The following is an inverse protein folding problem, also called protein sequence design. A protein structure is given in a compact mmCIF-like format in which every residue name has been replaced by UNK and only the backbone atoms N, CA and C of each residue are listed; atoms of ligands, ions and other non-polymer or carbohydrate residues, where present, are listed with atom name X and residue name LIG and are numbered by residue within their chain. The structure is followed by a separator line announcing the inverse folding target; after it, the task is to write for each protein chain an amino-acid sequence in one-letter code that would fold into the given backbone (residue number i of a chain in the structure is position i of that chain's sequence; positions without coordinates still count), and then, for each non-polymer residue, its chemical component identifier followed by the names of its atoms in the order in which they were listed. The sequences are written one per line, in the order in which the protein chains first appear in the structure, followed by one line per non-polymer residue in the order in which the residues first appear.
data_IF_616861748974
#
_entry.id   IF_616861748974
#
_cell.length_a   1.000
_cell.length_b   1.000
_cell.length_c   1.000
_cell.angle_alpha   90.00
_cell.angle_beta   90.00
_cell.angle_gamma   90.00
#
_symmetry.space_group_name_H-M   'P 1'
#
loop_
_entity.id
_entity.type
_entity.pdbx_description
1 polymer ?
#
# COMPACT_ATOMS: atom_id res chain seq x y z
N UNK A 1 0.97 -1.25 -33.53
CA UNK A 1 1.24 -0.69 -31.82
C UNK A 1 0.64 0.24 -31.94
N UNK A 2 0.20 0.98 -30.52
CA UNK A 2 0.11 2.21 -30.49
C UNK A 2 1.22 3.12 -30.11
N UNK A 3 1.04 4.51 -29.94
CA UNK A 3 2.83 5.12 -29.44
C UNK A 3 1.43 5.56 -27.98
N UNK A 4 2.66 5.73 -27.28
CA UNK A 4 2.32 5.86 -25.95
C UNK A 4 1.96 7.83 -25.39
N UNK A 5 2.70 8.51 -26.65
CA UNK A 5 2.33 9.55 -26.17
C UNK A 5 1.35 9.83 -28.00
N UNK A 6 -0.09 10.63 -27.83
CA UNK A 6 -1.22 10.41 -28.50
C UNK A 6 -1.82 11.84 -27.90
N UNK A 7 -2.57 12.30 -29.36
CA UNK A 7 -3.22 13.27 -29.05
C UNK A 7 -4.66 13.35 -28.21
N UNK A 8 -5.09 12.14 -27.45
CA UNK A 8 -5.19 11.72 -26.09
C UNK A 8 -5.74 12.50 -24.74
N UNK A 9 -4.47 13.37 -24.99
CA UNK A 9 -3.72 13.65 -23.79
C UNK A 9 -3.83 15.76 -24.35
N UNK A 10 -4.52 16.60 -24.32
CA UNK A 10 -4.59 17.59 -24.86
C UNK A 10 -3.36 18.12 -24.03
N UNK A 11 -2.68 18.96 -25.20
CA UNK A 11 -1.68 19.57 -24.06
C UNK A 11 -0.48 18.82 -23.47
N UNK A 12 -0.30 17.82 -23.60
CA UNK A 12 0.16 16.18 -23.01
C UNK A 12 0.79 17.07 -21.59
N UNK A 13 -0.10 17.45 -20.68
CA UNK A 13 -0.46 17.50 -19.15
C UNK A 13 -0.28 16.31 -18.60
N UNK A 14 -0.77 15.46 -18.95
CA UNK A 14 -0.88 14.04 -17.97
C UNK A 14 0.34 13.39 -18.04
N UNK A 15 1.06 13.28 -18.99
CA UNK A 15 2.69 12.70 -19.54
C UNK A 15 3.66 13.34 -19.00
N UNK A 16 3.65 14.64 -19.09
CA UNK A 16 4.38 15.06 -18.36
C UNK A 16 4.60 15.52 -16.88
N UNK A 17 3.21 15.55 -16.14
CA UNK A 17 3.16 15.25 -15.58
C UNK A 17 3.70 13.58 -14.92
N UNK A 18 3.46 12.84 -15.27
CA UNK A 18 3.94 10.99 -15.42
C UNK A 18 5.72 11.06 -15.57
N UNK A 19 5.81 11.85 -16.15
CA UNK A 19 7.18 11.61 -16.17
C UNK A 19 7.95 12.31 -14.64
N UNK A 20 7.82 13.90 -14.69
CA UNK A 20 8.43 14.57 -13.42
C UNK A 20 7.61 13.91 -12.27
N UNK A 21 6.72 12.84 -12.06
CA UNK A 21 6.47 12.23 -11.20
C UNK A 21 7.51 11.31 -10.83
N UNK A 22 7.76 10.62 -12.06
CA UNK A 22 8.56 9.04 -12.08
C UNK A 22 10.46 9.29 -11.48
N UNK A 23 10.34 10.83 -12.19
CA UNK A 23 11.69 11.51 -11.73
C UNK A 23 11.99 11.99 -10.43
N UNK A 24 10.48 12.45 -9.41
CA UNK A 24 10.69 12.70 -8.13
C UNK A 24 11.12 11.38 -7.69
N UNK A 25 10.29 10.14 -7.90
CA UNK A 25 10.13 9.08 -7.15
C UNK A 25 11.65 8.74 -7.37
N UNK A 26 12.52 8.38 -8.49
CA UNK A 26 13.67 8.06 -8.43
C UNK A 26 14.65 8.99 -7.67
N UNK A 27 14.82 10.38 -7.41
CA UNK A 27 14.98 11.36 -6.23
C UNK A 27 14.64 11.14 -5.04
N UNK A 28 13.81 10.86 -4.66
CA UNK A 28 13.11 10.44 -3.11
C UNK A 28 13.31 8.73 -2.39
N UNK A 29 13.85 8.08 -3.95
CA UNK A 29 14.39 6.75 -3.25
C UNK A 29 15.86 7.45 -3.24
N UNK A 30 16.81 7.88 -4.15
CA UNK A 30 18.39 8.38 -3.76
C UNK A 30 18.42 8.80 -2.40
N UNK A 31 17.18 9.99 -1.89
CA UNK A 31 17.63 10.66 -0.90
C UNK A 31 17.32 9.54 0.18
N UNK A 32 16.25 8.35 0.10
CA UNK A 32 15.83 7.78 1.22
C UNK A 32 17.18 6.64 1.37
N UNK A 33 17.91 6.41 0.16
CA UNK A 33 19.04 5.43 0.78
C UNK A 33 20.52 6.29 0.68
N UNK A 34 20.51 7.40 0.67
CA UNK A 34 21.89 8.00 1.36
C UNK A 34 21.48 8.57 2.48
N UNK A 35 20.48 9.04 3.35
CA UNK A 35 19.65 9.90 4.16
C UNK A 35 18.93 9.00 5.35
N UNK A 36 18.60 7.79 4.86
CA UNK A 36 17.44 7.06 5.65
C UNK A 36 16.19 7.96 5.46
N UNK A 37 15.82 8.72 4.62
CA UNK A 37 14.27 9.68 4.66
C UNK A 37 13.75 9.91 2.92
N UNK A 38 13.23 9.64 2.59
CA UNK A 38 12.72 10.45 1.52
C UNK A 38 12.69 12.13 1.62
N UNK A 39 12.80 12.27 2.80
CA UNK A 39 12.79 14.00 3.35
C UNK A 39 13.19 14.42 3.72
N UNK A 40 14.23 14.45 3.65
CA UNK A 40 15.93 14.83 4.44
C UNK A 40 15.63 16.69 5.44
N UNK A 41 15.87 16.36 6.50
CA UNK A 41 15.51 17.90 7.13
C UNK A 41 16.64 19.27 6.89
N UNK A 42 17.11 18.94 5.70
CA UNK A 42 18.06 20.11 4.59
C UNK A 42 17.28 20.75 3.66
N UNK A 43 16.01 19.59 2.84
CA UNK A 43 15.51 20.29 2.38
C UNK A 43 13.91 21.27 2.81
N UNK A 44 14.06 22.36 2.28
CA UNK A 44 12.77 22.92 2.50
C UNK A 44 11.50 22.37 2.54
N UNK A 45 10.41 22.67 3.60
CA UNK A 45 8.97 21.57 4.01
C UNK A 45 8.32 22.42 2.61
N UNK A 46 8.17 23.05 2.35
CA UNK A 46 7.57 23.58 1.41
C UNK A 46 7.72 22.83 -0.11
N UNK A 47 8.94 23.09 -0.42
CA UNK A 47 9.75 22.56 -1.44
C UNK A 47 9.82 21.37 -2.05
N UNK A 48 9.74 20.43 -0.47
CA UNK A 48 9.07 18.95 -0.75
C UNK A 48 7.69 19.10 -0.71
N UNK A 49 6.66 19.68 -0.13
CA UNK A 49 5.78 18.89 -0.52
C UNK A 49 4.80 19.59 -1.82
N UNK A 50 5.32 20.87 -2.16
CA UNK A 50 5.13 21.13 -3.75
C UNK A 50 5.55 19.87 -4.72
N UNK A 51 6.55 18.97 -4.37
CA UNK A 51 7.29 17.93 -5.15
C UNK A 51 6.55 16.66 -5.21
N UNK A 52 5.54 16.60 -3.41
CA UNK A 52 4.19 15.71 -3.67
C UNK A 52 2.84 16.01 -3.87
N UNK A 53 3.16 17.57 -4.28
CA UNK A 53 1.83 18.12 -4.88
C UNK A 53 1.53 17.53 -6.33
N UNK A 54 2.87 17.43 -7.05
CA UNK A 54 2.99 16.74 -8.47
C UNK A 54 2.00 15.76 -8.92
N UNK A 55 1.85 14.93 -7.56
CA UNK A 55 1.90 13.37 -7.55
C UNK A 55 0.04 13.98 -7.62
N UNK A 56 -0.61 14.91 -7.05
CA UNK A 56 -1.67 15.08 -7.07
C UNK A 56 -2.11 15.29 -8.31
N UNK A 57 -1.52 16.36 -9.21
CA UNK A 57 -1.66 17.16 -10.32
C UNK A 57 -1.67 15.89 -11.05
N UNK A 58 -0.87 14.85 -11.27
CA UNK A 58 -0.88 13.70 -11.78
C UNK A 58 -2.23 12.68 -12.11
N UNK A 59 -2.51 12.56 -10.23
CA UNK A 59 -3.70 11.56 -10.61
C UNK A 59 -5.11 12.31 -10.89
N UNK A 60 -5.46 13.58 -10.64
CA UNK A 60 -6.01 14.40 -10.85
C UNK A 60 -6.70 14.66 -12.66
N UNK A 61 -5.80 15.05 -12.88
CA UNK A 61 -5.42 15.34 -14.38
C UNK A 61 -5.74 13.96 -15.42
N UNK A 62 -5.79 12.53 -14.66
CA UNK A 62 -6.62 11.58 -15.27
C UNK A 62 -7.49 11.29 -15.58
N UNK A 63 -8.90 12.70 -15.07
CA UNK A 63 -9.68 12.81 -15.38
C UNK A 63 -10.20 12.94 -16.73
N UNK A 64 -8.83 14.15 -17.45
CA UNK A 64 -8.82 14.79 -18.82
C UNK A 64 -9.05 13.37 -20.01
N UNK A 65 -8.81 12.07 -19.17
CA UNK A 65 -8.68 10.98 -20.09
C UNK A 65 -9.48 10.45 -20.46
N UNK A 66 -9.96 9.54 -21.82
CA UNK A 66 -11.08 9.30 -22.12
C UNK A 66 -11.20 8.00 -21.16
N UNK A 67 -11.99 7.02 -20.55
CA UNK A 67 -12.33 6.10 -20.51
C UNK A 67 -13.27 5.10 -21.53
N UNK A 68 -12.55 3.65 -21.21
CA UNK A 68 -14.19 2.97 -21.56
C UNK A 68 -15.34 2.44 -20.49
N UNK A 69 -16.32 2.70 -20.92
CA UNK A 69 -17.58 2.93 -20.10
C UNK A 69 -17.64 1.00 -19.45
N UNK A 70 -17.56 -0.02 -20.64
CA UNK A 70 -17.21 -1.07 -20.11
C UNK A 70 -16.40 -1.86 -19.75
N UNK A 71 -16.76 -2.47 -18.92
CA UNK A 71 -15.17 -3.62 -18.31
C UNK A 71 -15.07 -4.82 -19.46
N UNK A 72 -14.07 -4.48 -19.32
CA UNK A 72 -12.96 -5.76 -20.46
C UNK A 72 -12.13 -6.55 -19.47
N UNK A 73 -12.61 -8.16 -18.82
CA UNK A 73 -11.84 -9.05 -18.16
C UNK A 73 -10.88 -9.68 -18.70
N UNK A 74 -10.50 -9.72 -19.84
CA UNK A 74 -9.11 -10.07 -20.34
C UNK A 74 -8.02 -9.15 -20.39
N UNK A 75 -7.92 -8.31 -19.50
CA UNK A 75 -6.40 -7.12 -19.63
C UNK A 75 -6.39 -6.47 -18.44
N UNK A 76 -6.02 -6.23 -17.71
CA UNK A 76 -5.68 -5.25 -16.79
C UNK A 76 -5.71 -3.57 -17.66
N UNK A 77 -6.80 -2.98 -17.08
CA UNK A 77 -7.65 -2.33 -17.79
C UNK A 77 -7.77 -1.14 -16.97
N UNK A 78 -7.76 0.01 -17.14
CA UNK A 78 -8.46 1.38 -15.96
C UNK A 78 -9.78 1.47 -16.65
N UNK A 79 -10.57 1.15 -15.63
CA UNK A 79 -12.26 1.80 -15.79
C UNK A 79 -12.68 2.91 -14.85
N UNK A 80 -14.18 3.27 -15.19
CA UNK A 80 -14.26 4.74 -14.08
C UNK A 80 -13.90 4.56 -12.07
N UNK A 81 -14.35 3.22 -11.83
CA UNK A 81 -14.38 3.26 -10.32
C UNK A 81 -12.98 2.57 -9.73
N UNK A 82 -12.07 1.90 -10.39
CA UNK A 82 -10.45 2.22 -10.66
C UNK A 82 -9.98 3.39 -10.51
N UNK A 83 -10.03 4.14 -11.79
CA UNK A 83 -9.32 5.25 -11.53
C UNK A 83 -9.84 6.20 -10.32
N UNK A 84 -11.12 6.32 -9.86
CA UNK A 84 -11.63 6.91 -9.04
C UNK A 84 -11.27 6.60 -7.68
N UNK A 85 -11.14 5.50 -7.45
CA UNK A 85 -10.26 4.86 -6.02
C UNK A 85 -8.78 5.16 -6.42
N UNK A 86 -7.80 5.30 -7.12
CA UNK A 86 -6.81 5.36 -7.48
C UNK A 86 -6.68 6.96 -6.90
N UNK A 87 -7.26 8.08 -7.46
CA UNK A 87 -7.22 9.25 -7.11
C UNK A 87 -7.37 9.30 -5.67
N UNK A 88 -8.28 9.01 -5.00
CA UNK A 88 -8.88 8.55 -3.70
C UNK A 88 -7.88 8.41 -2.94
N UNK A 89 -7.20 7.29 -3.27
CA UNK A 89 -6.10 6.98 -2.21
C UNK A 89 -4.79 7.12 -2.63
N UNK A 90 -4.44 7.26 -3.71
CA UNK A 90 -3.19 9.06 -3.80
C UNK A 90 -3.75 10.10 -2.84
N UNK A 91 -4.55 10.12 -3.36
CA UNK A 91 -4.73 11.69 -2.42
C UNK A 91 -5.05 11.89 -1.15
N UNK A 92 -4.93 10.55 -0.51
CA UNK A 92 -5.21 10.46 0.89
C UNK A 92 -3.55 10.38 1.42
N UNK A 93 -2.88 9.94 0.52
CA UNK A 93 -1.35 9.93 0.72
C UNK A 93 -0.88 10.78 0.92
N UNK A 94 -1.50 11.69 -0.31
CA UNK A 94 -0.62 13.07 -0.67
C UNK A 94 -1.23 14.02 0.34
N UNK A 95 -2.11 14.08 0.85
CA UNK A 95 -2.58 14.79 1.86
C UNK A 95 -2.00 14.67 2.90
N UNK A 96 -2.11 13.44 3.57
CA UNK A 96 -0.81 13.12 4.99
C UNK A 96 0.66 12.74 4.69
N UNK A 97 1.18 13.27 3.47
CA UNK A 97 2.75 13.21 3.59
C UNK A 97 2.65 14.85 3.64
N UNK A 98 1.95 15.61 2.63
CA UNK A 98 2.07 17.53 2.80
C UNK A 98 1.50 17.85 4.03
N UNK A 99 0.49 17.37 5.02
CA UNK A 99 0.74 17.77 6.70
C UNK A 99 1.49 17.06 7.24
N UNK A 100 1.81 16.51 6.90
CA UNK A 100 3.59 15.59 8.09
C UNK A 100 4.32 16.34 7.77
N UNK A 101 4.92 16.96 6.37
CA UNK A 101 6.07 17.56 6.13
C UNK A 101 5.95 19.14 6.53
N UNK A 102 4.59 19.92 6.49
CA UNK A 102 4.02 21.32 6.99
C UNK A 102 4.33 21.49 8.64
N UNK A 103 3.68 20.20 9.29
CA UNK A 103 3.37 20.03 10.63
C UNK A 103 2.24 21.12 10.72
N UNK A 104 1.51 20.45 9.74
CA UNK A 104 -0.01 20.95 9.89
C UNK A 104 -1.04 19.98 10.35
N UNK A 105 -0.41 18.89 11.44
CA UNK A 105 -1.51 18.51 12.44
C UNK A 105 -1.90 18.87 13.44
N UNK A 106 -2.43 18.93 14.20
CA UNK A 106 -2.94 19.78 15.34
C UNK A 106 -1.60 19.54 16.42
N UNK A 107 -1.08 20.40 16.88
CA UNK A 107 -0.07 20.22 17.72
C UNK A 107 0.09 19.65 19.10
N UNK A 108 1.12 18.83 19.88
CA UNK A 108 0.53 17.95 21.31
C UNK A 108 -0.40 19.07 21.67
N UNK A 109 0.36 20.08 22.19
CA UNK A 109 -0.91 21.17 22.97
C UNK A 109 -2.58 21.70 22.66
N UNK A 110 -2.89 20.81 21.44
CA UNK A 110 -3.89 20.79 20.82
C UNK A 110 -5.12 19.83 21.16
N UNK A 111 -4.21 19.09 21.89
CA UNK A 111 -4.68 17.26 22.27
C UNK A 111 -5.03 16.29 21.61
N UNK A 112 -4.54 15.40 22.31
CA UNK A 112 -4.42 13.72 21.35
C UNK A 112 -5.55 13.84 20.94
N UNK A 113 -6.91 14.35 21.34
CA UNK A 113 -7.66 14.04 20.80
C UNK A 113 -8.56 14.61 19.07
N UNK A 114 -7.53 16.16 19.37
CA UNK A 114 -7.84 16.71 17.95
C UNK A 114 -6.75 15.63 17.01
N UNK A 115 -5.62 15.71 17.26
CA UNK A 115 -4.98 14.40 16.18
C UNK A 115 -5.50 13.33 15.89
N UNK A 116 -6.19 12.66 16.82
CA UNK A 116 -6.85 11.87 16.68
C UNK A 116 -8.00 11.98 15.82
N UNK A 117 -9.23 12.92 15.65
CA UNK A 117 -10.00 13.38 14.70
C UNK A 117 -9.38 13.70 13.71
N UNK A 118 -8.26 14.38 13.41
CA UNK A 118 -7.96 15.29 12.38
C UNK A 118 -7.19 13.61 11.62
N UNK A 119 -6.64 12.81 12.01
CA UNK A 119 -6.28 11.30 11.17
C UNK A 119 -7.00 10.79 11.03
N UNK A 120 -8.16 10.70 11.43
CA UNK A 120 -9.60 9.75 11.52
C UNK A 120 -10.52 10.38 10.47
N UNK A 121 -10.93 11.52 10.63
CA UNK A 121 -11.46 12.34 9.29
C UNK A 121 -10.77 12.06 8.05
N UNK A 122 -9.40 11.83 7.74
CA UNK A 122 -8.73 11.55 6.64
C UNK A 122 -9.26 10.12 6.05
N UNK A 123 -8.80 9.61 7.23
CA UNK A 123 -9.44 7.86 7.40
C UNK A 123 -10.32 7.23 6.59
N UNK A 124 -11.16 7.93 7.43
CA UNK A 124 -12.62 7.58 7.60
C UNK A 124 -13.27 8.06 5.87
N UNK A 125 -12.89 9.46 6.01
CA UNK A 125 -13.33 10.15 4.79
C UNK A 125 -12.89 9.73 3.16
N UNK A 126 -11.70 8.97 3.56
CA UNK A 126 -11.32 8.30 2.10
C UNK A 126 -12.45 7.01 2.30
N UNK A 127 -12.27 6.22 3.29
CA UNK A 127 -12.94 4.88 3.28
C UNK A 127 -14.57 5.11 2.76
N UNK A 128 -15.45 5.89 3.29
CA UNK A 128 -16.44 6.47 2.60
C UNK A 128 -16.49 6.97 1.38
N UNK A 129 -15.45 7.53 0.55
CA UNK A 129 -15.12 8.15 -0.41
C UNK A 129 -14.98 6.32 -1.39
N UNK A 130 -14.60 6.11 -1.00
CA UNK A 130 -14.36 4.48 -1.45
C UNK A 130 -15.26 3.70 -1.73
N UNK A 131 -16.10 3.52 -0.61
CA UNK A 131 -17.22 2.77 -0.68
C UNK A 131 -18.68 3.88 -1.50
N UNK A 132 -18.65 4.74 -1.47
CA UNK A 132 -19.88 5.71 -2.62
C UNK A 132 -19.22 5.28 -3.47
N UNK A 133 -17.57 5.34 -3.96
CA UNK A 133 -17.70 4.68 -5.73
C UNK A 133 -17.83 3.17 -5.51
N UNK A 134 -17.35 2.74 -5.19
CA UNK A 134 -17.96 1.32 -5.28
C UNK A 134 -19.16 1.30 -5.40
N UNK A 135 -20.22 1.62 -4.75
CA UNK A 135 -21.73 1.59 -4.61
C UNK A 135 -22.41 2.30 -6.02
N UNK A 136 -21.50 2.98 -6.59
CA UNK A 136 -22.08 3.71 -7.72
C UNK A 136 -21.21 3.66 -9.44
N UNK A 137 -19.88 3.33 -9.34
CA UNK A 137 -19.66 2.90 -10.45
C UNK A 137 -19.06 1.51 -10.57
N UNK A 138 -18.97 0.73 -9.15
CA UNK A 138 -17.96 -0.63 -9.05
C UNK A 138 -19.57 -1.77 -9.29
N UNK A 139 -18.53 -3.20 -8.92
CA UNK A 139 -19.30 -4.64 -9.05
C UNK A 139 -18.77 -5.33 -7.54
N UNK A 140 -19.69 -5.19 -6.57
CA UNK A 140 -19.63 -6.13 -5.48
C UNK A 140 -19.03 -7.48 -5.73
N UNK A 141 -19.46 -8.14 -6.10
CA UNK A 141 -19.32 -9.81 -6.85
C UNK A 141 -17.37 -9.84 -7.19
N UNK A 142 -17.44 -8.80 -8.47
CA UNK A 142 -16.24 -8.56 -9.88
C UNK A 142 -15.49 -7.14 -9.26
N UNK A 143 -14.84 -7.15 -8.22
CA UNK A 143 -14.14 -6.21 -7.86
C UNK A 143 -12.89 -6.08 -8.37
N UNK A 144 -11.95 -4.71 -8.47
CA UNK A 144 -11.16 -4.31 -9.68
C UNK A 144 -10.06 -5.53 -9.14
N UNK A 145 -9.06 -5.32 -8.00
CA UNK A 145 -8.21 -6.13 -7.45
C UNK A 145 -8.79 -7.62 -7.46
N UNK A 146 -10.18 -8.21 -7.23
CA UNK A 146 -10.37 -9.87 -7.02
C UNK A 146 -10.41 -10.07 -8.41
N UNK A 147 -10.82 -9.61 -9.85
CA UNK A 147 -11.13 -9.93 -10.78
C UNK A 147 -9.97 -9.50 -12.24
N UNK A 148 -8.81 -8.90 -11.68
CA UNK A 148 -7.85 -8.59 -12.49
C UNK A 148 -7.18 -10.26 -12.86
N UNK A 149 -7.41 -10.06 -14.53
CA UNK A 149 -6.76 -11.37 -15.39
C UNK A 149 -5.33 -11.73 -14.58
N UNK A 150 -4.80 -12.59 -14.88
CA UNK A 150 -3.27 -13.28 -14.12
C UNK A 150 -2.86 -14.36 -15.32
N UNK A 151 -1.54 -13.89 -15.37
CA UNK A 151 -1.08 -14.90 -16.03
C UNK A 151 -1.76 -16.50 -16.84
N UNK A 152 -1.59 -16.78 -17.36
CA UNK A 152 -1.91 -19.21 -17.47
C UNK A 152 -1.17 -19.18 -16.53
N UNK A 153 0.29 -19.28 -16.76
CA UNK A 153 1.58 -19.54 -15.63
C UNK A 153 1.44 -19.44 -14.29
N UNK A 154 0.67 -18.46 -13.66
CA UNK A 154 0.02 -18.58 -12.19
C UNK A 154 -0.81 -19.38 -11.68
N UNK A 155 -1.01 -20.42 -11.28
CA UNK A 155 -1.48 -21.29 -10.54
C UNK A 155 -2.84 -20.99 -9.80
N UNK A 156 -3.86 -21.16 -10.28
CA UNK A 156 -5.43 -20.42 -9.75
C UNK A 156 -5.61 -20.73 -8.47
N UNK A 157 -5.18 -22.01 -8.28
CA UNK A 157 -5.79 -22.80 -6.93
C UNK A 157 -4.95 -22.53 -5.70
N UNK A 158 -3.58 -22.38 -6.41
CA UNK A 158 -3.14 -22.31 -5.43
C UNK A 158 -1.77 -20.83 -4.98
N UNK A 159 -1.49 -20.48 -6.23
CA UNK A 159 -0.72 -19.18 -6.16
C UNK A 159 -1.50 -17.58 -5.93
N UNK A 160 -2.32 -17.62 -7.05
CA UNK A 160 -3.35 -16.30 -7.10
C UNK A 160 -3.93 -16.40 -5.78
N UNK A 161 -4.53 -16.83 -5.27
CA UNK A 161 -5.28 -16.53 -3.76
C UNK A 161 -4.29 -16.04 -2.55
N UNK A 162 -3.36 -16.94 -3.29
CA UNK A 162 -1.76 -16.45 -2.12
C UNK A 162 -0.89 -14.42 -2.35
N UNK A 163 -0.86 -14.41 -3.60
CA UNK A 163 -0.78 -12.88 -4.37
C UNK A 163 -1.77 -12.01 -3.76
N UNK A 164 -3.24 -12.75 -4.65
CA UNK A 164 -3.88 -11.50 -4.02
C UNK A 164 -4.60 -11.10 -2.34
N UNK A 165 -4.18 -12.20 -1.21
CA UNK A 165 -3.94 -12.20 0.00
C UNK A 165 -3.06 -10.91 0.30
N UNK A 166 -1.53 -10.98 -0.30
CA UNK A 166 -0.44 -10.05 0.03
C UNK A 166 -1.38 -8.53 -0.61
N UNK A 167 -1.74 -8.89 -1.93
CA UNK A 167 -2.29 -7.10 -2.41
C UNK A 167 -3.32 -6.65 -1.46
N UNK A 168 -4.28 -6.92 -0.79
CA UNK A 168 -5.02 -6.97 0.03
C UNK A 168 -4.16 -6.47 1.53
N UNK A 169 -3.30 -7.32 2.11
CA UNK A 169 -2.30 -7.15 2.90
C UNK A 169 -1.72 -5.59 2.97
N UNK A 170 -1.25 -5.59 1.28
CA UNK A 170 -0.53 -4.27 1.21
C UNK A 170 -1.38 -3.14 1.41
N UNK A 171 -2.83 -3.11 0.91
CA UNK A 171 -3.71 -1.89 0.75
C UNK A 171 -3.84 -1.63 1.99
N UNK A 172 -4.26 -2.71 2.97
CA UNK A 172 -4.10 -2.54 4.58
C UNK A 172 -2.63 -1.71 5.17
N UNK A 173 -1.43 -2.16 5.05
CA UNK A 173 -0.45 -1.48 5.31
C UNK A 173 -0.27 -0.09 5.14
N UNK A 174 -0.53 -0.20 3.51
CA UNK A 174 -0.89 1.35 3.29
C UNK A 174 -2.07 2.46 3.56
N UNK A 175 -2.58 2.10 3.88
CA UNK A 175 -3.66 2.52 4.69
C UNK A 175 -3.72 3.24 6.29
N UNK A 176 -2.89 2.26 6.76
CA UNK A 176 -1.90 1.68 7.96
C UNK A 176 -1.22 3.17 8.54
N UNK A 177 -0.24 3.16 7.61
CA UNK A 177 0.92 4.06 6.95
C UNK A 177 0.45 5.60 7.47
N UNK A 178 -0.53 5.61 6.91
CA UNK A 178 -1.24 6.97 6.64
C UNK A 178 -1.72 7.95 8.81
N UNK A 179 -1.56 6.58 9.36
CA UNK A 179 -1.38 7.21 10.80
C UNK A 179 -0.40 7.34 11.78
N UNK A 180 0.76 7.59 10.72
CA UNK A 180 1.77 7.17 11.35
C UNK A 180 2.61 8.92 11.33
N UNK A 181 3.68 9.25 12.23
CA UNK A 181 3.92 10.75 12.00
C UNK A 181 5.46 10.65 11.10
N UNK A 182 5.25 10.45 10.14
CA UNK A 182 6.03 10.31 9.16
C UNK A 182 6.01 10.27 7.53
N UNK A 183 6.49 11.69 7.13
CA UNK A 183 6.28 11.56 5.35
C UNK A 183 6.53 10.70 5.03
N UNK A 184 7.87 10.13 4.90
CA UNK A 184 8.45 9.00 3.94
C UNK A 184 7.66 7.83 4.07
N UNK A 185 7.01 7.18 5.05
CA UNK A 185 6.03 6.12 5.17
C UNK A 185 4.59 6.67 4.95
N UNK A 186 4.02 7.87 5.00
CA UNK A 186 2.99 8.32 3.94
C UNK A 186 3.10 8.51 2.64
N UNK A 187 4.29 8.87 2.50
CA UNK A 187 4.53 9.22 0.42
C UNK A 187 4.54 7.23 0.25
N UNK A 188 5.64 6.43 0.67
CA UNK A 188 6.00 5.20 0.14
C UNK A 188 4.50 4.63 -0.78
N UNK A 189 3.99 4.71 -0.06
CA UNK A 189 2.42 3.89 -0.80
C UNK A 189 1.87 4.30 -2.19
N UNK A 190 2.17 5.76 -2.12
CA UNK A 190 2.23 6.06 -3.87
C UNK A 190 2.30 5.66 -5.62
N UNK A 191 4.00 5.08 -4.71
CA UNK A 191 3.93 4.56 -5.72
C UNK A 191 3.55 3.53 -6.33
N UNK A 192 3.02 2.57 -5.68
CA UNK A 192 2.14 1.17 -6.30
C UNK A 192 0.91 1.86 -6.60
N UNK A 193 0.41 2.48 -5.74
CA UNK A 193 -0.59 3.31 -6.32
C UNK A 193 -0.81 3.88 -7.97
N UNK A 194 -0.03 4.37 -8.33
CA UNK A 194 0.23 5.74 -9.55
C UNK A 194 1.07 4.48 -10.39
N UNK A 195 1.68 3.51 -10.16
CA UNK A 195 1.89 2.65 -10.76
C UNK A 195 1.49 1.56 -11.30
N UNK A 196 0.47 1.13 -11.14
CA UNK A 196 -0.60 0.55 -11.32
C UNK A 196 -1.45 1.24 -12.80
N UNK A 197 -1.72 2.25 -12.52
CA UNK A 197 -2.87 2.60 -13.62
C UNK A 197 -1.62 3.17 -14.66
N UNK A 198 -0.26 3.28 -14.74
CA UNK A 198 0.47 3.52 -15.60
C UNK A 198 0.68 1.90 -16.09
N UNK A 199 0.76 0.61 -15.58
CA UNK A 199 0.70 -0.39 -16.21
C UNK A 199 -0.17 -0.74 -16.84
N UNK A 200 -1.55 -0.49 -16.68
CA UNK A 200 -2.60 -0.81 -17.26
C UNK A 200 -2.44 -0.23 -18.15
N UNK A 201 -2.27 1.35 -18.49
CA UNK A 201 -2.07 1.85 -19.95
C UNK A 201 -1.20 1.33 -20.85
N UNK A 202 -0.23 1.07 -19.89
CA UNK A 202 1.13 0.10 -21.23
C UNK A 202 0.57 -1.26 -21.61
N UNK A 203 -0.47 -1.76 -20.77
CA UNK A 203 -0.86 -3.13 -21.53
C UNK A 203 -1.96 -2.67 -22.33
N UNK A 204 -3.00 -2.33 -22.03
CA UNK A 204 -3.85 -1.37 -23.43
C UNK A 204 -3.45 -1.18 -24.62
N UNK A 205 -2.19 -0.20 -24.08
CA UNK A 205 -1.06 0.35 -25.82
C UNK A 205 -0.50 -1.09 -26.27
N UNK A 206 -0.79 -2.43 -25.69
CA UNK A 206 0.53 -3.47 -26.39
C UNK A 206 1.88 -3.11 -26.36
N UNK A 207 1.68 -2.23 -25.23
CA UNK A 207 3.41 -2.34 -24.86
C UNK A 207 4.43 -3.87 -23.75
N UNK A 208 3.48 -3.84 -23.27
CA UNK A 208 4.01 -4.82 -21.85
C UNK A 208 2.37 -5.74 -21.96
N UNK A 209 2.81 -7.10 -21.27
CA UNK A 209 1.49 -7.78 -20.96
C UNK A 209 1.08 -7.79 -19.73
N UNK A 210 -0.39 -8.95 -19.57
CA UNK A 210 -0.40 -8.89 -18.10
C UNK A 210 0.51 -9.07 -17.13
N UNK A 211 1.47 -10.31 -17.12
CA UNK A 211 2.71 -10.27 -16.95
C UNK A 211 3.43 -9.63 -16.12
N UNK A 212 3.78 -8.87 -16.94
CA UNK A 212 3.96 -7.19 -16.61
C UNK A 212 3.58 -6.57 -15.61
N UNK A 213 2.77 -6.25 -15.75
CA UNK A 213 2.10 -5.65 -14.90
C UNK A 213 2.07 -6.00 -13.49
N UNK A 214 1.49 -7.35 -12.75
CA UNK A 214 1.59 -7.68 -12.02
C UNK A 214 3.01 -7.93 -11.65
N UNK A 215 4.00 -8.03 -12.48
CA UNK A 215 5.68 -8.30 -11.72
C UNK A 215 6.02 -6.74 -11.21
N UNK A 216 5.56 -5.43 -11.93
CA UNK A 216 5.91 -4.04 -11.73
C UNK A 216 4.98 -3.97 -10.69
N UNK A 217 3.60 -3.96 -10.43
CA UNK A 217 2.97 -4.10 -9.11
C UNK A 217 3.43 -4.35 -8.17
N UNK A 218 4.06 -5.89 -8.14
CA UNK A 218 3.95 -6.27 -6.94
C UNK A 218 5.87 -5.90 -6.39
N UNK A 219 6.54 -5.82 -7.74
CA UNK A 219 7.93 -4.75 -7.00
C UNK A 219 7.59 -3.35 -6.53
N UNK A 220 6.99 -2.58 -7.01
CA UNK A 220 5.98 -1.46 -6.70
C UNK A 220 5.85 -1.08 -5.24
N UNK A 221 4.79 -2.94 -4.90
CA UNK A 221 4.63 -2.81 -3.44
C UNK A 221 5.73 -3.21 -2.07
N UNK A 222 6.51 -4.07 -3.11
CA UNK A 222 7.97 -4.16 -2.17
C UNK A 222 8.32 -3.51 -1.94
N UNK A 223 8.69 -2.21 -2.83
CA UNK A 223 9.53 -1.09 -2.16
C UNK A 223 9.32 -0.50 -1.47
N UNK A 224 7.70 -0.09 -0.80
CA UNK A 224 7.55 0.83 -0.05
C UNK A 224 7.25 -0.54 1.54
N UNK A 225 7.83 -1.19 1.29
CA UNK A 225 8.65 -2.32 2.50
C UNK A 225 9.62 -1.84 2.23
N UNK A 226 10.50 -1.99 1.45
CA UNK A 226 12.19 -1.29 1.55
C UNK A 226 12.57 -0.05 2.19
N UNK A 227 10.94 0.51 1.51
CA UNK A 227 11.38 2.02 2.29
C UNK A 227 11.27 1.77 3.68
N UNK A 228 10.23 1.21 4.26
CA UNK A 228 10.07 1.13 5.85
C UNK A 228 11.67 0.61 6.39
N UNK A 229 11.85 -0.46 6.23
CA UNK A 229 13.73 -1.13 6.17
C UNK A 229 14.52 0.09 6.41
N UNK A 230 14.53 0.43 5.15
CA UNK A 230 15.52 1.93 5.07
C UNK A 230 15.36 2.84 6.12
N UNK A 231 14.21 3.72 6.65
CA UNK A 231 13.64 4.09 7.30
C UNK A 231 14.03 4.09 8.93
N UNK A 232 13.65 2.41 8.95
CA UNK A 232 14.10 2.14 10.28
C UNK A 232 15.30 1.51 10.89
N UNK A 233 16.47 1.55 9.62
CA UNK A 233 17.97 1.16 9.61
C UNK A 233 18.53 2.84 10.00
N UNK A 234 17.79 3.62 9.79
CA UNK A 234 18.61 5.22 10.04
C UNK A 234 18.67 5.75 11.53
N UNK A 235 19.74 5.64 11.77
CA UNK A 235 19.71 6.25 13.71
C UNK A 235 19.19 8.01 13.64
N UNK A 236 19.35 8.59 12.57
CA UNK A 236 19.11 10.18 12.11
C UNK A 236 17.86 10.48 13.51
N UNK A 237 17.25 9.80 13.33
CA UNK A 237 16.06 9.95 14.87
C UNK A 237 15.45 8.84 15.48
N UNK A 238 16.62 8.27 16.62
CA UNK A 238 16.16 6.88 16.72
C UNK A 238 15.11 6.82 17.86
N UNK A 239 14.80 7.95 18.22
CA UNK A 239 13.53 8.05 19.60
C UNK A 239 12.21 8.01 18.23
N UNK A 240 12.14 8.57 17.29
CA UNK A 240 10.89 8.56 16.02
C UNK A 240 10.74 7.42 15.51
N UNK A 241 12.28 6.83 15.04
CA UNK A 241 12.43 5.38 14.46
C UNK A 241 11.94 4.43 14.91
N UNK A 242 12.20 4.02 16.34
CA UNK A 242 12.03 3.08 17.35
C UNK A 242 10.53 3.46 17.56
N UNK A 243 9.63 4.51 17.69
CA UNK A 243 8.00 4.84 18.19
C UNK A 243 7.48 4.61 16.57
N UNK A 244 8.35 5.32 15.58
CA UNK A 244 7.46 4.49 13.94
C UNK A 244 7.36 3.20 14.21
N UNK A 245 8.41 2.79 14.22
CA UNK A 245 8.93 1.12 13.88
C UNK A 245 7.76 0.29 14.84
N UNK A 246 7.35 0.64 15.86
CA UNK A 246 6.35 0.02 16.96
C UNK A 246 5.11 0.21 16.42
N UNK A 247 4.87 1.37 16.29
CA UNK A 247 3.43 2.00 16.21
C UNK A 247 2.92 1.05 14.67
N UNK A 248 4.43 1.21 13.87
CA UNK A 248 3.95 0.02 12.55
C UNK A 248 3.49 -1.27 13.15
N UNK A 249 4.09 -2.05 13.92
CA UNK A 249 4.10 -3.20 14.08
C UNK A 249 2.92 -3.60 14.95
N UNK A 250 2.31 -2.63 16.02
CA UNK A 250 1.25 -2.43 16.48
C UNK A 250 0.10 -2.29 16.05
N UNK A 251 0.14 -1.63 14.33
CA UNK A 251 -1.41 -1.54 13.79
C UNK A 251 -1.53 -2.89 12.69
N UNK A 252 0.10 -3.43 11.87
CA UNK A 252 0.51 -4.14 11.23
C UNK A 252 -0.20 -5.47 11.77
N UNK A 253 -0.15 -5.58 13.19
CA UNK A 253 0.08 -7.38 13.73
C UNK A 253 -1.77 -6.92 14.11
N UNK A 254 -2.21 -6.02 14.36
CA UNK A 254 -3.90 -5.62 14.74
C UNK A 254 -4.67 -6.36 13.99
N UNK A 255 -5.83 -7.38 14.37
CA UNK A 255 -6.38 -8.47 13.19
C UNK A 255 -6.58 -7.59 12.46
N UNK A 256 -7.15 -6.58 12.13
CA UNK A 256 -7.67 -5.80 11.18
C UNK A 256 -8.46 -6.57 10.13
N UNK A 257 -7.79 -7.31 9.38
CA UNK A 257 -8.18 -8.45 8.36
C UNK A 257 -9.07 -8.85 8.98
N UNK A 258 -9.56 -10.02 9.39
CA UNK A 258 -9.97 -10.65 10.54
C UNK A 258 -11.21 -9.97 11.24
N UNK A 259 -10.97 -8.52 11.78
CA UNK A 259 -12.08 -7.76 11.85
C UNK A 259 -13.11 -6.98 11.29
N UNK A 260 -12.78 -7.28 9.98
CA UNK A 260 -13.46 -6.36 8.61
C UNK A 260 -14.31 -7.50 8.04
N UNK A 261 -14.15 -8.07 8.75
CA UNK A 261 -15.43 -9.91 8.44
C UNK A 261 -16.17 -9.75 9.05
N UNK A 262 -16.40 -8.84 10.51
CA UNK A 262 -17.27 -8.60 11.27
C UNK A 262 -17.98 -7.46 11.39
N UNK A 263 -17.27 -6.22 11.16
CA UNK A 263 -18.03 -5.30 10.55
C UNK A 263 -17.50 -4.42 9.43
N UNK A 264 -18.30 -3.44 9.38
CA UNK A 264 -17.33 -2.67 8.15
C UNK A 264 -16.68 -1.63 8.31
N UNK A 265 -15.63 -1.43 7.25
CA UNK A 265 -14.42 -1.08 7.29
C UNK A 265 -14.71 0.55 8.02
N UNK A 266 -15.32 0.80 8.17
CA UNK A 266 -14.98 2.63 8.77
C UNK A 266 -14.95 2.11 10.00
N UNK A 267 -15.56 0.97 10.51
CA UNK A 267 -15.30 1.09 11.98
C UNK A 267 -14.08 0.48 12.58
N UNK A 268 -13.78 -0.21 11.83
CA UNK A 268 -12.07 -0.93 11.82
C UNK A 268 -11.25 0.10 12.01
N UNK A 269 -11.27 1.17 10.57
CA UNK A 269 -10.37 2.15 10.67
C UNK A 269 -10.43 3.03 11.85
N UNK A 270 -11.53 3.30 12.42
CA UNK A 270 -12.16 4.30 13.44
C UNK A 270 -11.08 3.56 14.72
N UNK A 271 -11.74 2.61 14.64
CA UNK A 271 -10.58 1.74 15.94
C UNK A 271 -9.60 1.76 16.14
N UNK A 272 -8.54 1.54 15.08
CA UNK A 272 -7.15 1.56 14.41
C UNK A 272 -6.67 2.80 14.65
N UNK A 273 -7.64 3.97 14.14
CA UNK A 273 -7.11 5.21 14.81
C UNK A 273 -7.07 5.37 16.21
N UNK A 274 -8.30 5.93 16.70
CA UNK A 274 -8.35 5.25 18.13
C UNK A 274 -7.02 4.78 18.70
N UNK A 275 -7.04 3.51 18.35
CA UNK A 275 -5.82 2.73 18.95
C UNK A 275 -4.18 3.19 18.61
N UNK A 276 -4.28 3.70 18.24
CA UNK A 276 -2.92 4.14 17.37
C UNK A 276 -2.60 5.37 17.79
N UNK A 277 -3.33 6.79 17.68
CA UNK A 277 -3.49 7.97 18.24
C UNK A 277 -3.53 8.19 19.96
N UNK A 278 -4.43 7.67 20.87
CA UNK A 278 -4.73 7.63 21.64
C UNK A 278 -4.21 6.23 22.99
N UNK A 279 -4.44 5.10 22.75
CA UNK A 279 -4.08 4.07 23.48
C UNK A 279 -2.26 3.78 23.38
N UNK A 280 -2.06 3.82 22.05
CA UNK A 280 -0.58 3.76 21.80
C UNK A 280 -0.22 4.44 22.48
N UNK A 281 -0.01 5.89 22.93
CA UNK A 281 0.78 6.91 23.59
C UNK A 281 0.55 6.80 24.66
N UNK A 282 -0.91 6.38 25.58
CA UNK A 282 -0.81 6.56 26.41
C UNK A 282 -1.08 5.27 27.45
N UNK A 283 -1.16 4.19 26.59
CA UNK A 283 -0.99 2.83 27.43
C UNK A 283 0.43 2.03 26.85
N UNK A 284 0.59 1.89 25.79
CA UNK A 284 1.61 1.06 25.01
C UNK A 284 3.90 2.03 25.35
N UNK A 285 3.24 3.25 24.92
CA UNK A 285 4.40 4.13 24.83
C UNK A 285 5.57 3.91 25.90
N UNK A 286 4.64 4.22 26.86
CA UNK A 286 5.35 3.92 28.26
C UNK A 286 6.61 2.42 28.53
N UNK A 287 5.75 1.82 28.33
CA UNK A 287 5.92 0.05 28.54
C UNK A 287 7.00 -0.15 27.25
N UNK A 288 6.66 -0.27 25.99
CA UNK A 288 7.82 0.40 25.19
C UNK A 288 9.15 0.83 25.52
N UNK A 289 9.34 2.10 25.61
CA UNK A 289 10.00 2.86 26.15
C UNK A 289 11.12 2.74 27.17
N UNK A 290 10.42 1.94 28.51
CA UNK A 290 11.07 1.12 29.24
C UNK A 290 11.70 -0.02 28.93
N UNK A 291 11.02 -1.27 28.05
CA UNK A 291 11.56 -1.94 27.44
C UNK A 291 13.11 -1.92 26.48
N UNK A 292 12.68 -0.25 25.81
CA UNK A 292 13.69 -0.17 24.70
C UNK A 292 14.98 0.22 25.09
N UNK A 293 15.22 0.67 26.59
CA UNK A 293 16.29 1.01 26.78
C UNK A 293 16.97 0.23 27.01
N UNK A 294 16.80 -0.96 26.92
CA UNK A 294 17.69 -2.26 26.09
C UNK A 294 17.99 -2.42 24.73
N UNK A 295 18.63 -1.92 24.17
CA UNK A 295 19.15 -1.41 22.70
C UNK A 295 18.67 -2.64 21.48
N UNK A 296 19.39 -3.96 22.80
CA UNK A 296 19.63 -4.71 22.06
C UNK A 296 17.78 -5.70 21.36
N UNK A 297 16.93 -5.30 22.23
CA UNK A 297 15.56 -6.10 21.85
C UNK A 297 14.84 -5.15 20.75
N UNK A 298 14.86 -3.94 20.87
CA UNK A 298 14.68 -2.86 20.11
C UNK A 298 15.12 -3.23 18.70
N UNK A 299 16.49 -3.51 18.45
CA UNK A 299 17.27 -4.42 17.50
C UNK A 299 16.31 -5.79 16.72
N UNK A 300 16.02 -6.82 18.00
CA UNK A 300 15.91 -7.80 17.30
C UNK A 300 14.59 -7.63 16.79
N UNK A 301 13.62 -6.80 17.42
CA UNK A 301 12.06 -6.82 17.13
C UNK A 301 12.03 -5.87 15.78
N UNK A 302 12.59 -5.55 15.50
CA UNK A 302 13.27 -4.56 14.32
C UNK A 302 13.27 -5.34 13.26
N UNK A 303 14.73 -6.39 12.99
CA UNK A 303 14.90 -7.11 12.88
C UNK A 303 13.67 -8.58 11.98
N UNK A 304 13.21 -8.87 13.28
CA UNK A 304 12.04 -10.07 13.09
C UNK A 304 11.38 -8.94 11.95
N UNK A 305 10.78 -7.69 12.35
CA UNK A 305 9.30 -6.81 11.10
C UNK A 305 10.19 -6.39 9.82
N UNK A 306 11.35 -6.13 9.61
CA UNK A 306 11.97 -5.66 8.74
C UNK A 306 12.41 -6.64 7.76
N UNK A 307 12.44 -7.53 8.20
CA UNK A 307 13.29 -9.06 7.37
C UNK A 307 11.64 -9.54 6.63
N UNK A 308 11.13 -10.01 7.96
CA UNK A 308 9.91 -11.33 7.78
C UNK A 308 8.74 -10.44 7.19
N UNK A 309 8.92 -9.40 7.12
CA UNK A 309 7.31 -8.95 6.11
C UNK A 309 8.28 -8.51 4.50
N UNK A 310 9.80 -8.16 4.60
CA UNK A 310 10.56 -8.19 3.37
C UNK A 310 10.77 -9.45 3.12
N UNK A 311 11.18 -10.59 3.11
CA UNK A 311 11.11 -11.84 3.13
C UNK A 311 9.50 -11.87 2.39
N UNK A 312 8.59 -12.13 3.58
CA UNK A 312 7.49 -12.96 3.16
C UNK A 312 6.81 -12.20 1.60
N UNK A 313 7.39 -10.94 1.31
CA UNK A 313 6.75 -10.63 -0.30
C UNK A 313 7.62 -10.96 -1.29
N UNK A 314 9.01 -11.63 -0.81
CA UNK A 314 9.65 -12.43 -1.83
C UNK A 314 9.05 -13.52 -2.69
N UNK A 315 8.73 -14.39 -1.15
CA UNK A 315 8.06 -15.62 -1.56
C UNK A 315 7.00 -15.89 -1.90
N UNK A 316 6.51 -14.54 -1.30
CA UNK A 316 4.70 -14.42 -1.95
C UNK A 316 4.57 -14.12 -3.55
N UNK A 317 5.81 -13.52 -3.81
CA UNK A 317 6.02 -12.87 -5.24
C UNK A 317 6.50 -14.00 -6.25
N UNK A 318 7.09 -14.87 -5.96
CA UNK A 318 8.14 -15.58 -6.69
C UNK A 318 7.43 -16.18 -7.68
N UNK A 319 6.04 -16.53 -7.67
CA UNK A 319 5.36 -17.27 -8.84
C UNK A 319 5.44 -16.24 -10.16
N UNK A 320 5.00 -15.43 -9.85
CA UNK A 320 5.37 -13.65 -11.01
C UNK A 320 6.97 -13.87 -11.44
N UNK A 321 7.92 -14.48 -11.08
CA UNK A 321 8.87 -14.23 -11.24
C UNK A 321 9.57 -15.89 -11.87
N UNK A 322 8.51 -16.64 -12.10
CA UNK A 322 8.91 -17.97 -12.46
C UNK A 322 9.47 -19.03 -11.89
N UNK A 323 8.95 -18.72 -10.23
CA UNK A 323 9.29 -19.62 -9.32
C UNK A 323 8.03 -20.20 -8.56
N UNK A 324 7.83 -21.55 -8.78
CA UNK A 324 7.11 -21.98 -7.83
C UNK A 324 7.25 -22.81 -6.42
N UNK A 325 6.79 -21.66 -5.85
CA UNK A 325 7.17 -22.38 -4.16
C UNK A 325 6.34 -23.70 -3.58
N UNK A 326 6.28 -24.19 -3.29
CA UNK A 326 5.02 -25.59 -3.14
C UNK A 326 5.52 -25.77 -1.82
N UNK A 327 4.53 -24.56 -0.87
CA UNK A 327 4.88 -25.25 0.39
C UNK A 327 4.10 -26.81 1.07
N UNK A 328 4.53 -27.98 1.59
CA UNK A 328 4.59 -28.93 1.67
C UNK A 328 3.92 -28.50 2.75
N UNK A 329 2.09 -28.91 2.45
CA UNK A 329 1.33 -28.50 3.86
C UNK A 329 1.89 -29.83 4.84
N UNK A 330 2.82 -29.55 5.58
CA UNK A 330 2.84 -30.54 6.70
C UNK A 330 1.17 -31.26 6.50
N UNK A 331 1.13 -32.43 5.82
CA UNK A 331 -0.27 -33.19 6.16
C UNK A 331 -0.73 -33.61 7.68
N UNK A 332 -1.66 -32.77 7.73
CA UNK A 332 -2.66 -33.69 8.54
C UNK A 332 -3.00 -35.12 8.08
N UNK A 333 -2.24 -36.03 8.61
CA UNK A 333 -2.28 -37.08 8.54
C UNK A 333 -3.84 -38.03 8.45
N UNK A 334 -4.77 -37.29 8.00
CA UNK A 334 -6.21 -37.77 8.06
C UNK A 334 -5.73 -39.36 7.02
N UNK A 335 -5.66 -40.49 7.52
CA UNK A 335 -5.77 -41.86 7.04
C UNK A 335 -7.29 -42.18 7.37
N UNK A 336 -7.51 -41.62 5.78
CA UNK A 336 -8.74 -42.36 5.39
C UNK A 336 -8.56 -44.38 5.49
N UNK A 337 -9.34 -44.69 6.04
CA UNK A 337 -9.01 -45.99 5.72
C UNK A 337 -9.38 -46.81 4.01
N UNK A 338 -9.06 -47.02 3.62
CA UNK A 338 -9.56 -48.01 2.28
C UNK A 338 -11.13 -48.33 2.39
N UNK A 339 -11.77 -47.58 2.19
CA UNK A 339 -13.24 -48.83 1.88
C UNK A 339 -12.79 -49.97 1.27
N UNK A 340 -13.24 -51.14 1.36
CA UNK A 340 -12.89 -52.63 1.08
C UNK A 340 -14.22 -52.43 0.08
N UNK A 341 -13.91 -52.61 -1.14
CA UNK A 341 -14.97 -53.55 -1.86
C UNK A 341 -15.83 -54.58 -1.36
N UNK A 342 -17.36 -54.53 -1.90
CA UNK A 342 -17.85 -55.47 -1.74
C UNK A 342 -18.45 -55.52 -2.80
N UNK A 343 -17.96 -56.88 -3.60
CA UNK A 343 -18.71 -57.01 -4.66
C UNK A 343 -19.85 -57.93 -4.10
N UNK A 344 -21.29 -57.61 -4.73
CA UNK A 344 -22.37 -58.49 -4.25
C UNK A 344 -22.91 -58.29 -5.75
N UNK A 345 -23.37 -59.99 -6.00
CA UNK A 345 -23.65 -60.55 -7.25
C UNK A 345 -24.28 -60.40 -8.25
#
# INVERSE_FOLDING_TARGET
MAKLITNHDPYHIHKILGVSVLLHYLYRFALLFQYGTAFPAFESPQRAAAGVFLHAMLSWSSLLLPLPIKRNFTKPMIWPEFRLHSIAFASRHIVTTIVTLLDWWPNEEASILAHALARGLVLCGTVKAASFITDKWGNREQRTTNSMPYPSTVDPETERPVIKKQYMLSQFAATASCLLPDATLNFAPLLAIQMAPLMMTLVRKGKVTSFDYHRVYAISLYLGYVMVFFRLLYPADSILTKSVGLKTIFIISFPSSKLRRLMPAIYVWAINTLLSTIIYPLVLQNAIDSMMYNDHAARLLFWFVAVGCTWRQVFTYAPLFGYSIRFRRMGSSSNKPNGATKTVD
#
